data_IF_157442570970
#
_entry.id   IF_157442570970
#
_cell.length_a   1.000
_cell.length_b   1.000
_cell.length_c   1.000
_cell.angle_alpha   90.00
_cell.angle_beta   90.00
_cell.angle_gamma   90.00
#
_symmetry.space_group_name_H-M   'P 1'
#
loop_
_entity.id
_entity.type
_entity.pdbx_description
1 polymer ?
#
# COMPACT_ATOMS: atom_id res chain seq x y z
N UNK A 1 12.73 9.99 8.98
CA UNK A 1 11.70 10.55 10.01
C UNK A 1 10.83 9.70 9.33
N UNK A 2 9.32 9.08 9.90
CA UNK A 2 8.52 8.36 9.28
C UNK A 2 7.23 9.32 9.99
N UNK A 3 5.87 9.47 8.85
CA UNK A 3 5.16 10.19 9.01
C UNK A 3 4.05 9.00 9.88
N UNK A 4 3.39 9.57 11.08
CA UNK A 4 2.46 8.36 11.28
C UNK A 4 1.31 9.07 11.10
N UNK A 5 0.22 8.68 11.46
CA UNK A 5 -1.21 8.66 11.83
C UNK A 5 -1.38 10.49 12.77
N UNK A 6 -0.46 10.78 13.62
CA UNK A 6 -1.18 11.30 14.38
C UNK A 6 -0.61 12.80 13.65
N UNK A 7 0.46 12.50 12.54
CA UNK A 7 0.94 13.73 11.91
C UNK A 7 -0.10 13.99 10.81
N UNK A 8 -0.55 12.61 10.71
CA UNK A 8 -2.12 12.97 9.24
C UNK A 8 -3.25 13.97 10.08
N UNK A 9 -3.31 13.39 11.35
CA UNK A 9 -4.62 14.37 12.18
C UNK A 9 -3.62 15.49 12.17
N UNK A 10 -2.72 15.86 12.23
CA UNK A 10 -2.56 17.16 12.29
C UNK A 10 -2.71 18.16 11.03
N UNK A 11 -2.62 17.66 10.22
CA UNK A 11 -2.36 17.66 8.98
C UNK A 11 -4.09 18.02 8.62
N UNK A 12 -5.01 17.32 8.79
CA UNK A 12 -6.48 17.04 8.55
C UNK A 12 -6.85 18.56 9.34
N UNK A 13 -6.36 18.92 10.93
CA UNK A 13 -7.00 19.59 11.87
C UNK A 13 -6.67 21.36 10.82
N UNK A 14 -5.11 21.16 10.95
CA UNK A 14 -4.80 22.98 10.12
C UNK A 14 -5.19 23.18 9.26
N UNK A 15 -5.24 22.18 7.89
CA UNK A 15 -5.67 22.43 6.94
C UNK A 15 -7.32 22.32 6.66
N UNK A 16 -8.39 21.70 7.41
CA UNK A 16 -9.15 21.22 7.11
C UNK A 16 -10.76 22.29 7.36
N UNK A 17 -9.69 22.52 8.66
CA UNK A 17 -10.78 22.95 9.71
C UNK A 17 -11.61 22.48 10.72
N UNK A 18 -11.45 21.01 10.63
CA UNK A 18 -11.85 19.88 11.82
C UNK A 18 -11.13 20.46 13.38
N UNK A 19 -12.16 20.01 14.03
CA UNK A 19 -11.46 19.70 15.05
C UNK A 19 -10.63 18.94 15.39
N UNK A 20 -9.38 18.55 16.64
CA UNK A 20 -8.62 17.79 16.73
C UNK A 20 -9.58 16.15 17.11
N UNK A 21 -10.71 16.03 18.00
CA UNK A 21 -11.22 15.36 17.80
C UNK A 21 -11.95 14.90 16.37
N UNK A 22 -12.22 15.62 15.72
CA UNK A 22 -12.80 15.01 14.28
C UNK A 22 -12.26 14.19 13.72
N UNK A 23 -11.00 15.64 13.46
CA UNK A 23 -9.56 14.47 12.46
C UNK A 23 -8.91 13.61 12.74
N UNK A 24 -9.17 13.00 14.56
CA UNK A 24 -8.42 11.93 14.84
C UNK A 24 -9.38 10.87 14.56
N UNK A 25 -11.49 11.29 14.60
CA UNK A 25 -12.16 10.26 14.12
C UNK A 25 -12.48 10.21 12.60
N UNK A 26 -11.78 10.67 11.59
CA UNK A 26 -11.78 10.60 10.36
C UNK A 26 -11.05 9.68 9.96
N UNK A 27 -9.42 10.29 10.37
CA UNK A 27 -8.26 9.09 9.83
C UNK A 27 -8.53 7.93 10.45
N UNK A 28 -9.19 7.62 12.00
CA UNK A 28 -9.62 6.23 11.97
C UNK A 28 -10.52 6.04 11.34
N UNK A 29 -11.27 6.48 10.84
CA UNK A 29 -12.13 5.70 10.55
C UNK A 29 -12.10 5.29 8.64
N UNK A 30 -11.20 5.81 8.05
CA UNK A 30 -10.50 5.92 7.12
C UNK A 30 -9.79 4.11 6.78
N UNK A 31 -8.63 4.55 8.06
CA UNK A 31 -8.00 3.35 8.28
C UNK A 31 -8.29 2.35 8.31
N UNK A 32 -9.91 2.37 9.59
CA UNK A 32 -10.04 0.95 9.50
C UNK A 32 -10.95 0.38 8.44
N UNK A 33 -11.44 1.47 7.99
CA UNK A 33 -12.31 0.85 6.86
C UNK A 33 -11.15 0.20 5.93
N UNK A 34 -9.71 1.09 5.58
CA UNK A 34 -9.46 -0.09 4.59
C UNK A 34 -8.80 -1.07 5.21
N UNK A 35 -8.49 -1.32 6.54
CA UNK A 35 -8.38 -2.69 6.85
C UNK A 35 -9.21 -3.63 6.80
N UNK A 36 -10.42 -3.28 7.12
CA UNK A 36 -11.67 -3.97 6.41
C UNK A 36 -11.95 -4.62 5.27
N UNK A 37 -11.59 -3.82 4.43
CA UNK A 37 -11.71 -4.52 3.28
C UNK A 37 -10.47 -5.28 2.90
N UNK A 38 -9.19 -5.12 3.10
CA UNK A 38 -8.26 -5.77 3.19
C UNK A 38 -7.75 -7.31 3.81
N UNK A 39 -8.97 -7.22 4.99
CA UNK A 39 -8.92 -8.31 5.62
C UNK A 39 -10.09 -9.01 5.01
N UNK A 40 -11.02 -9.07 4.56
CA UNK A 40 -11.74 -9.60 3.79
C UNK A 40 -11.14 -10.12 2.17
N UNK A 41 -9.96 -9.35 2.16
CA UNK A 41 -9.13 -10.38 0.60
C UNK A 41 -9.44 -9.45 -0.51
N UNK A 42 -9.94 -8.37 0.16
CA UNK A 42 -10.69 -7.07 -1.19
C UNK A 42 -9.53 -6.27 -1.39
N UNK A 43 -9.09 -6.22 -2.82
CA UNK A 43 -8.34 -4.95 -3.12
C UNK A 43 -8.95 -3.71 -3.32
N UNK A 44 -7.78 -3.16 -2.86
CA UNK A 44 -7.89 -1.21 -2.78
C UNK A 44 -7.25 -0.58 -4.25
N UNK A 45 -8.49 -0.27 -4.65
CA UNK A 45 -7.48 1.10 -5.79
C UNK A 45 -7.54 2.10 -5.41
N UNK A 46 -6.81 3.10 -5.15
CA UNK A 46 -6.79 4.63 -5.06
C UNK A 46 -6.22 4.93 -5.74
N UNK A 47 -7.10 5.81 -6.81
CA UNK A 47 -6.19 6.85 -7.71
C UNK A 47 -5.43 7.81 -7.52
N UNK A 48 -4.33 7.73 -8.58
CA UNK A 48 -3.18 8.52 -8.42
C UNK A 48 -1.85 8.49 -7.14
N UNK A 49 -2.54 7.26 -6.51
CA UNK A 49 -1.81 7.19 -4.97
C UNK A 49 -1.13 5.71 -5.45
N UNK A 50 -2.16 4.49 -5.17
CA UNK A 50 -1.79 3.13 -5.76
C UNK A 50 -2.53 2.29 -4.95
N UNK A 51 -2.77 0.92 -5.43
CA UNK A 51 -3.68 -0.08 -5.13
C UNK A 51 -2.89 -0.71 -4.10
N UNK A 52 -3.35 -1.37 -3.06
CA UNK A 52 -3.59 -2.35 -2.48
C UNK A 52 -4.05 -3.87 -2.55
N UNK A 53 -2.98 -4.74 -2.87
CA UNK A 53 -3.83 -6.10 -3.11
C UNK A 53 -3.20 -6.86 -2.43
N UNK A 54 -4.30 -8.17 -2.36
CA UNK A 54 -4.26 -9.27 -1.30
C UNK A 54 -4.09 -10.46 -2.05
N UNK A 55 -3.25 -11.33 -1.95
CA UNK A 55 -2.85 -12.58 -2.71
C UNK A 55 -2.99 -13.51 -2.10
N UNK A 56 -3.61 -14.82 -2.30
CA UNK A 56 -3.93 -15.72 -1.25
C UNK A 56 -2.70 -16.97 -1.66
N UNK A 57 -1.56 -17.33 -1.12
CA UNK A 57 -0.79 -18.34 -1.20
C UNK A 57 -1.11 -19.35 -0.90
N UNK A 58 -1.33 -20.77 -1.47
CA UNK A 58 -0.84 -22.32 -0.84
C UNK A 58 -0.32 -22.60 -0.20
N UNK A 59 -0.05 -23.40 0.79
CA UNK A 59 0.47 -23.93 1.35
C UNK A 59 1.68 -24.58 0.43
N UNK A 60 2.72 -24.76 0.90
CA UNK A 60 3.87 -25.34 -0.61
C UNK A 60 5.08 -25.76 0.34
N UNK A 61 6.06 -26.73 -0.46
CA UNK A 61 7.51 -27.37 0.40
C UNK A 61 8.08 -25.89 0.04
N UNK A 62 9.01 -25.92 1.30
CA UNK A 62 10.55 -24.77 0.89
C UNK A 62 11.11 -25.83 1.38
N UNK A 63 12.52 -24.96 1.34
CA UNK A 63 13.64 -25.91 2.21
C UNK A 63 14.67 -24.56 3.13
N UNK A 64 15.26 -25.10 3.97
CA UNK A 64 15.91 -24.43 5.17
C UNK A 64 17.28 -24.20 4.59
N UNK A 65 17.17 -22.84 4.28
CA UNK A 65 18.93 -22.27 3.18
C UNK A 65 19.74 -23.09 4.14
N UNK A 66 19.96 -22.88 5.36
CA UNK A 66 20.95 -23.47 6.10
C UNK A 66 20.97 -24.84 6.06
N UNK A 67 19.82 -25.93 6.52
CA UNK A 67 19.92 -27.11 6.77
C UNK A 67 19.59 -27.91 5.78
N UNK A 68 19.22 -27.30 4.55
CA UNK A 68 18.33 -28.52 3.53
C UNK A 68 17.14 -28.95 3.93
N UNK A 69 17.05 -28.26 4.81
CA UNK A 69 15.60 -29.72 5.43
C UNK A 69 14.76 -29.06 4.57
N UNK A 70 13.26 -30.02 4.27
CA UNK A 70 12.35 -29.37 3.34
C UNK A 70 11.33 -29.16 4.39
N UNK A 71 10.61 -27.60 4.61
CA UNK A 71 9.60 -27.32 5.80
C UNK A 71 8.23 -26.97 5.04
N UNK A 72 7.47 -27.00 5.94
CA UNK A 72 6.23 -26.64 4.72
C UNK A 72 5.56 -25.58 5.15
N UNK A 73 5.23 -24.54 4.12
CA UNK A 73 4.98 -23.19 4.26
C UNK A 73 3.75 -23.01 4.02
N UNK A 74 2.53 -22.63 5.45
CA UNK A 74 1.51 -22.88 5.07
C UNK A 74 0.90 -22.05 4.32
N UNK A 75 -0.43 -21.81 3.96
CA UNK A 75 -1.31 -21.10 3.16
C UNK A 75 -1.44 -19.97 4.20
N UNK A 76 -1.35 -18.65 3.38
CA UNK A 76 -1.68 -17.24 4.02
C UNK A 76 -2.14 -16.17 2.97
N UNK A 77 -2.32 -15.05 3.50
CA UNK A 77 -2.84 -14.30 2.57
C UNK A 77 -1.83 -13.04 2.57
N UNK A 78 -1.20 -12.59 1.69
CA UNK A 78 0.24 -11.71 1.31
C UNK A 78 -0.56 -10.48 1.03
N UNK A 79 -0.21 -9.18 1.68
CA UNK A 79 -0.53 -8.30 0.75
C UNK A 79 0.66 -7.28 0.42
N UNK A 80 0.50 -6.65 -0.47
CA UNK A 80 1.11 -5.64 -1.54
C UNK A 80 0.57 -4.54 -1.81
N UNK A 81 1.91 -3.24 -1.66
CA UNK A 81 0.87 -2.17 -1.97
C UNK A 81 2.10 -1.94 -3.30
N UNK A 82 1.13 -1.70 -4.52
CA UNK A 82 1.92 -0.98 -5.72
C UNK A 82 1.68 0.37 -6.19
N UNK A 83 2.70 1.10 -5.87
CA UNK A 83 2.30 2.45 -6.42
C UNK A 83 2.17 3.19 -7.26
N UNK A 84 1.00 4.10 -8.08
CA UNK A 84 0.59 4.35 -9.14
C UNK A 84 1.93 4.77 -10.05
N UNK A 85 1.99 5.17 -10.98
CA UNK A 85 3.17 5.81 -12.07
C UNK A 85 2.94 7.59 -11.67
N UNK A 86 1.58 7.99 -11.02
CA UNK A 86 2.12 9.22 -10.74
C UNK A 86 2.96 9.05 -9.28
N UNK A 87 2.35 8.41 -8.26
CA UNK A 87 3.19 8.54 -7.34
C UNK A 87 4.57 8.12 -7.16
N UNK A 88 4.86 7.11 -8.10
CA UNK A 88 6.34 7.11 -8.63
C UNK A 88 7.30 8.07 -9.06
N UNK A 89 6.40 8.89 -9.74
CA UNK A 89 6.95 10.45 -10.45
C UNK A 89 7.47 11.31 -9.66
N UNK A 90 6.13 11.25 -8.57
CA UNK A 90 6.78 12.05 -7.85
C UNK A 90 8.04 11.97 -6.65
N UNK A 91 8.02 10.85 -6.43
CA UNK A 91 8.96 10.48 -5.22
C UNK A 91 10.37 10.88 -6.63
N UNK A 92 10.69 10.80 -7.14
CA UNK A 92 11.57 10.07 -8.30
C UNK A 92 12.19 11.92 -8.43
N UNK A 93 10.83 12.60 -8.79
CA UNK A 93 11.24 13.96 -8.77
C UNK A 93 11.73 14.56 -7.83
N UNK A 94 11.27 14.49 -6.95
CA UNK A 94 11.42 14.97 -5.87
C UNK A 94 13.31 14.68 -5.35
N UNK A 95 13.91 13.41 -5.61
CA UNK A 95 15.61 12.88 -5.84
C UNK A 95 16.20 14.17 -6.69
N UNK A 96 15.39 14.05 -8.00
CA UNK A 96 16.21 15.09 -8.96
C UNK A 96 16.09 16.36 -8.94
N UNK A 97 15.09 16.58 -8.19
CA UNK A 97 14.39 18.27 -7.73
C UNK A 97 13.88 18.84 -8.82
N UNK A 98 12.87 18.35 -9.61
CA UNK A 98 12.29 18.55 -10.95
C UNK A 98 11.04 18.73 -10.81
N UNK A 99 9.81 19.72 -11.39
CA UNK A 99 8.88 19.19 -11.15
C UNK A 99 7.72 18.22 -11.41
N UNK A 100 7.37 17.46 -11.01
CA UNK A 100 6.41 16.10 -11.91
C UNK A 100 5.55 17.21 -13.26
N UNK A 101 5.73 16.37 -13.79
CA UNK A 101 5.01 16.39 -15.67
C UNK A 101 4.09 15.27 -15.76
N UNK A 102 2.84 15.75 -15.08
CA UNK A 102 1.76 14.77 -15.20
C UNK A 102 1.16 14.47 -16.36
N UNK A 103 1.29 15.40 -17.25
CA UNK A 103 0.62 15.09 -18.38
C UNK A 103 1.04 14.32 -19.17
N UNK A 104 2.42 13.72 -19.35
CA UNK A 104 3.16 12.23 -19.90
C UNK A 104 2.84 11.22 -18.84
N UNK A 105 2.15 11.34 -17.88
CA UNK A 105 1.96 9.97 -16.68
C UNK A 105 0.49 9.43 -17.60
N UNK A 106 0.42 8.12 -17.68
CA UNK A 106 -0.71 7.45 -17.85
C UNK A 106 -0.98 6.73 -16.58
N UNK A 107 -2.62 6.93 -16.08
CA UNK A 107 -2.76 6.60 -14.88
C UNK A 107 -2.83 4.70 -15.32
N UNK A 108 -2.63 4.60 -13.72
CA UNK A 108 -1.88 2.92 -14.25
C UNK A 108 -3.17 2.09 -14.33
N UNK A 109 -3.43 1.23 -14.78
CA UNK A 109 -4.40 0.21 -15.13
C UNK A 109 -4.61 -1.27 -13.97
N UNK A 110 -5.34 -1.28 -14.02
CA UNK A 110 -5.17 -1.87 -12.99
C UNK A 110 -4.99 -3.40 -13.20
N UNK A 111 -4.31 -3.86 -13.11
CA UNK A 111 -3.52 -4.85 -13.20
C UNK A 111 -3.10 -6.15 -12.33
N UNK A 112 -3.90 -6.91 -11.53
CA UNK A 112 -3.01 -7.24 -11.25
C UNK A 112 -2.81 -8.63 -11.41
N UNK A 113 -1.96 -8.78 -12.35
CA UNK A 113 -1.67 -9.81 -12.71
C UNK A 113 -0.34 -10.22 -12.30
N UNK A 114 0.29 -9.90 -11.50
CA UNK A 114 1.38 -10.16 -11.23
C UNK A 114 1.92 -10.87 -10.34
N UNK A 115 1.97 -11.21 -10.12
CA UNK A 115 2.31 -12.04 -9.84
C UNK A 115 3.47 -12.86 -9.61
N UNK A 116 4.12 -12.29 -9.36
CA UNK A 116 5.26 -12.64 -9.47
C UNK A 116 5.62 -13.55 -8.40
N UNK A 117 4.77 -13.80 -7.74
CA UNK A 117 4.97 -14.06 -6.81
C UNK A 117 6.51 -14.58 -6.31
N UNK A 118 7.11 -14.35 -5.80
CA UNK A 118 7.86 -14.31 -5.30
C UNK A 118 8.32 -14.87 -4.59
N UNK A 119 7.80 -14.80 -3.91
CA UNK A 119 7.88 -14.77 -2.53
C UNK A 119 9.04 -14.94 -1.97
N UNK A 120 9.18 -14.50 -1.69
CA UNK A 120 9.89 -14.93 -0.99
C UNK A 120 9.64 -14.88 -0.01
#
# INVERSE_FOLDING_TARGET
>A
MAMTKADIVESLYEKVGFSKKEAADLVELVFDTLKNTLSQGQKIKISGFGNFVVREKRSRVGRNPQTGETIEISARRVLTFRPSQVLRAEVNASLEGKPVDLSKIKEDEDDDDDDSDTDD
#
